data_IF_839346625802
#
_entry.id   IF_839346625802
#
_cell.length_a   1.000
_cell.length_b   1.000
_cell.length_c   1.000
_cell.angle_alpha   90.00
_cell.angle_beta   90.00
_cell.angle_gamma   90.00
#
_symmetry.space_group_name_H-M   'P 1'
#
loop_
_entity.id
_entity.type
_entity.pdbx_description
1 polymer ?
#
# COMPACT_ATOMS: atom_id res chain seq x y z
N UNK A 1 -35.42 20.24 -9.57
CA UNK A 1 -34.55 21.43 -9.98
C UNK A 1 -34.02 20.08 -11.09
N UNK A 2 -33.14 20.33 -11.53
CA UNK A 2 -31.94 19.24 -12.30
C UNK A 2 -31.12 19.36 -11.39
N UNK A 3 -30.44 18.13 -11.03
CA UNK A 3 -29.10 17.91 -9.94
C UNK A 3 -27.90 18.30 -10.75
N UNK A 4 -27.30 19.17 -9.87
CA UNK A 4 -25.89 19.61 -10.53
C UNK A 4 -25.00 18.88 -9.85
N UNK A 5 -24.60 18.32 -8.46
CA UNK A 5 -24.13 17.56 -8.06
C UNK A 5 -24.70 16.56 -7.70
N UNK A 6 -23.63 15.67 -7.49
CA UNK A 6 -23.69 14.01 -7.16
C UNK A 6 -22.64 13.81 -5.71
N UNK A 7 -23.10 13.75 -4.37
CA UNK A 7 -21.94 13.69 -3.65
C UNK A 7 -22.47 11.50 -3.09
N UNK A 8 -21.24 11.18 -3.40
CA UNK A 8 -21.29 9.59 -2.93
C UNK A 8 -20.67 8.92 -1.72
N UNK A 9 -21.27 8.66 -1.20
CA UNK A 9 -20.56 8.11 0.42
C UNK A 9 -20.56 6.77 0.80
N UNK A 10 -19.42 5.81 -0.11
CA UNK A 10 -19.60 4.80 0.24
C UNK A 10 -19.30 4.27 1.88
N UNK A 11 -19.85 3.40 2.44
CA UNK A 11 -20.38 3.00 4.22
C UNK A 11 -19.93 1.66 4.00
N UNK A 12 -19.27 0.91 4.99
CA UNK A 12 -19.35 -0.58 5.58
C UNK A 12 -18.75 -0.53 6.97
N UNK A 13 -19.77 -0.74 7.78
CA UNK A 13 -19.33 -0.89 9.17
C UNK A 13 -18.69 0.62 9.86
N UNK A 14 -19.65 1.26 9.80
CA UNK A 14 -19.62 3.09 9.92
C UNK A 14 -20.47 3.67 11.30
N UNK A 15 -21.06 2.70 11.85
CA UNK A 15 -22.31 3.26 12.72
C UNK A 15 -21.75 4.19 13.84
N UNK A 16 -20.53 4.71 14.06
CA UNK A 16 -20.07 5.68 15.01
C UNK A 16 -19.48 7.18 14.11
N UNK A 17 -19.22 7.08 12.66
CA UNK A 17 -19.09 7.83 12.27
C UNK A 17 -19.72 8.85 11.38
N UNK A 18 -20.82 7.41 10.60
CA UNK A 18 -21.84 8.23 9.37
C UNK A 18 -22.99 9.32 9.70
N UNK A 19 -23.16 9.29 10.64
CA UNK A 19 -24.41 10.37 11.07
C UNK A 19 -23.76 11.78 11.08
N UNK A 20 -22.28 12.03 11.71
CA UNK A 20 -21.60 12.73 11.24
C UNK A 20 -21.27 13.74 9.67
N UNK A 21 -21.12 12.17 8.95
CA UNK A 21 -20.89 12.54 7.77
C UNK A 21 -22.21 12.99 7.10
N UNK A 22 -23.40 12.37 6.84
CA UNK A 22 -24.65 12.79 6.69
C UNK A 22 -24.87 14.65 7.10
N UNK A 23 -24.86 14.45 8.18
CA UNK A 23 -25.04 15.91 8.69
C UNK A 23 -24.57 16.89 8.04
N UNK A 24 -23.12 16.79 7.62
CA UNK A 24 -22.53 17.81 7.06
C UNK A 24 -22.52 17.62 5.73
N UNK A 25 -23.11 16.51 5.01
CA UNK A 25 -23.73 17.06 4.06
C UNK A 25 -25.13 17.88 3.80
N UNK A 26 -25.80 16.96 4.63
CA UNK A 26 -27.19 18.05 4.85
C UNK A 26 -27.09 19.44 5.06
N UNK A 27 -26.05 19.98 5.31
CA UNK A 27 -25.74 21.30 5.89
C UNK A 27 -25.24 22.27 4.70
N UNK A 28 -24.56 21.34 3.22
CA UNK A 28 -24.78 22.11 2.55
C UNK A 28 -25.09 23.47 1.89
N UNK A 29 -24.51 24.32 1.23
CA UNK A 29 -25.59 25.60 0.67
C UNK A 29 -25.80 25.10 -0.71
N UNK A 30 -25.38 24.25 -1.41
CA UNK A 30 -25.30 24.16 -2.54
C UNK A 30 -26.99 23.33 -2.94
N UNK A 31 -28.12 24.15 -3.09
CA UNK A 31 -29.68 24.06 -3.38
C UNK A 31 -29.56 22.52 -3.91
N UNK A 32 -28.70 22.49 -5.60
CA UNK A 32 -29.14 21.31 -6.55
C UNK A 32 -27.99 20.25 -6.00
N UNK A 33 -28.03 19.78 -4.55
CA UNK A 33 -26.96 18.94 -4.09
C UNK A 33 -28.40 17.47 -3.92
N UNK A 34 -27.64 16.08 -4.82
CA UNK A 34 -28.18 14.79 -3.88
C UNK A 34 -26.98 13.99 -3.67
N UNK A 35 -27.50 13.30 -2.60
CA UNK A 35 -26.40 11.96 -1.58
C UNK A 35 -26.61 10.70 -1.77
N UNK A 36 -26.06 10.06 -2.22
CA UNK A 36 -26.04 8.60 -2.67
C UNK A 36 -25.35 7.80 -1.72
N UNK A 37 -25.62 7.52 -0.37
CA UNK A 37 -24.97 6.31 0.73
C UNK A 37 -25.25 5.28 -0.31
N UNK A 38 -24.33 4.58 -0.17
CA UNK A 38 -23.92 3.11 -0.98
C UNK A 38 -23.06 2.63 0.47
N UNK A 39 -24.34 1.38 0.98
CA UNK A 39 -24.01 0.36 2.31
C UNK A 39 -23.36 -1.28 1.54
N UNK A 40 -22.51 -0.88 1.85
CA UNK A 40 -21.37 -2.16 1.65
C UNK A 40 -21.69 -3.48 2.15
N UNK A 41 -22.91 -3.54 2.61
CA UNK A 41 -23.24 -4.95 3.31
C UNK A 41 -22.79 -5.01 4.41
N UNK A 42 -22.82 -3.55 5.53
CA UNK A 42 -22.49 -3.61 6.76
C UNK A 42 -23.14 -4.65 7.79
N UNK A 43 -22.61 -4.94 9.13
CA UNK A 43 -22.99 -5.95 9.94
C UNK A 43 -23.68 -5.48 11.11
N UNK A 44 -23.24 -3.74 11.59
CA UNK A 44 -23.67 -3.04 12.37
C UNK A 44 -25.06 -2.15 11.83
N UNK A 45 -24.84 -0.89 13.19
CA UNK A 45 -26.05 -0.04 12.96
C UNK A 45 -26.02 0.73 11.68
N UNK A 46 -25.20 0.84 10.58
CA UNK A 46 -24.79 1.43 9.59
C UNK A 46 -25.80 1.80 8.94
N UNK A 47 -26.31 0.40 8.35
CA UNK A 47 -27.58 0.46 7.28
C UNK A 47 -28.91 0.95 7.49
N UNK A 48 -29.31 0.63 9.12
CA UNK A 48 -30.07 1.53 9.68
C UNK A 48 -29.87 3.14 9.82
N UNK A 49 -28.74 3.48 9.79
CA UNK A 49 -28.62 4.96 10.05
C UNK A 49 -28.69 5.84 8.72
N UNK A 50 -28.49 4.59 7.43
CA UNK A 50 -28.98 5.35 5.78
C UNK A 50 -30.42 5.41 5.59
N UNK A 51 -31.13 4.29 5.84
CA UNK A 51 -32.52 4.09 6.05
C UNK A 51 -33.12 5.26 6.62
N UNK A 52 -32.81 5.68 8.40
CA UNK A 52 -32.78 7.04 8.94
C UNK A 52 -32.74 7.89 7.82
N UNK A 53 -31.15 8.58 7.28
CA UNK A 53 -31.38 9.44 6.60
C UNK A 53 -32.23 9.78 5.24
N UNK A 54 -32.36 8.63 4.46
CA UNK A 54 -33.53 8.90 3.28
C UNK A 54 -34.63 8.66 3.38
N UNK A 55 -35.23 8.00 4.45
CA UNK A 55 -36.64 8.23 5.12
C UNK A 55 -37.10 9.82 5.80
N UNK A 56 -36.18 10.68 6.37
CA UNK A 56 -36.20 11.51 6.89
C UNK A 56 -35.95 13.09 5.75
N UNK A 57 -34.75 12.38 5.01
CA UNK A 57 -34.79 13.78 3.79
C UNK A 57 -35.13 13.23 2.24
N UNK A 58 -36.06 12.62 2.01
CA UNK A 58 -36.20 11.60 0.68
C UNK A 58 -35.81 12.65 -0.36
N UNK A 59 -35.81 13.66 -0.35
CA UNK A 59 -35.39 14.81 -1.52
C UNK A 59 -33.81 15.12 -1.47
N UNK A 60 -32.84 14.39 -0.72
CA UNK A 60 -31.54 15.33 -0.83
C UNK A 60 -30.53 13.58 -0.50
N UNK A 61 -31.11 12.41 0.06
CA UNK A 61 -30.44 11.40 0.58
C UNK A 61 -31.16 10.32 -0.65
N UNK A 62 -30.43 9.19 -1.09
CA UNK A 62 -30.97 8.04 -1.42
C UNK A 62 -30.16 7.16 -0.80
N UNK A 63 -30.79 5.75 -0.66
CA UNK A 63 -29.77 4.51 -0.59
C UNK A 63 -29.56 3.36 -1.30
N UNK A 64 -28.33 2.34 -1.29
CA UNK A 64 -28.17 1.27 -2.17
C UNK A 64 -27.59 0.41 -0.98
N UNK A 65 -28.09 -0.40 -0.61
CA UNK A 65 -28.06 -1.53 -0.51
C UNK A 65 -27.34 -2.66 -1.11
N UNK A 66 -26.26 -3.11 -0.76
CA UNK A 66 -25.47 -4.22 -1.80
C UNK A 66 -24.38 -4.91 -0.76
N UNK A 67 -24.32 -6.69 -1.46
CA UNK A 67 -23.41 -7.38 -0.18
C UNK A 67 -22.01 -6.63 -0.57
N UNK A 68 -21.15 -6.73 0.22
CA UNK A 68 -19.75 -6.34 0.64
C UNK A 68 -19.11 -6.88 -0.55
N UNK A 69 -18.34 -5.72 -1.10
CA UNK A 69 -17.34 -6.08 -2.46
C UNK A 69 -16.05 -5.28 -2.09
N UNK A 70 -16.31 -4.32 -1.28
CA UNK A 70 -14.58 -3.07 -0.76
C UNK A 70 -15.69 -1.67 -1.61
N UNK A 71 -14.73 -1.18 -1.25
CA UNK A 71 -14.97 0.30 -1.27
C UNK A 71 -14.96 1.31 -3.05
N UNK A 72 -14.19 0.43 -3.63
CA UNK A 72 -13.92 0.93 -4.91
C UNK A 72 -15.28 0.51 -5.62
N UNK A 73 -15.69 -0.73 -5.32
CA UNK A 73 -17.32 -1.35 -5.60
C UNK A 73 -18.24 -0.03 -5.69
N UNK A 74 -18.44 -0.22 -4.20
CA UNK A 74 -19.82 0.34 -3.61
C UNK A 74 -19.62 2.17 -3.93
N UNK A 75 -17.96 2.99 -4.40
CA UNK A 75 -18.39 4.09 -5.24
C UNK A 75 -18.86 3.98 -6.65
N UNK A 76 -18.52 2.88 -7.24
CA UNK A 76 -19.09 2.57 -8.85
C UNK A 76 -20.58 2.34 -8.71
N UNK A 77 -21.07 1.65 -8.20
CA UNK A 77 -22.63 1.53 -7.81
C UNK A 77 -23.32 3.02 -6.92
N UNK A 78 -22.52 3.77 -6.74
CA UNK A 78 -23.02 5.36 -6.57
C UNK A 78 -22.75 5.95 -7.69
N UNK A 79 -21.48 5.75 -8.48
CA UNK A 79 -21.19 6.76 -9.95
C UNK A 79 -22.33 6.55 -10.74
N UNK A 80 -22.83 5.27 -10.27
CA UNK A 80 -23.60 4.34 -11.60
C UNK A 80 -25.25 4.78 -11.65
N UNK A 81 -25.36 5.75 -10.37
CA UNK A 81 -27.00 5.71 -10.12
C UNK A 81 -26.83 7.63 -10.25
N UNK A 82 -25.59 8.23 -10.03
CA UNK A 82 -25.91 9.67 -10.11
C UNK A 82 -26.34 10.63 -11.07
N UNK A 83 -27.40 11.27 -11.08
CA UNK A 83 -27.74 11.97 -11.84
C UNK A 83 -27.12 13.48 -11.87
N UNK A 84 -26.31 14.17 -11.47
CA UNK A 84 -25.80 15.07 -11.23
C UNK A 84 -24.53 15.44 -12.76
N UNK A 85 -24.70 16.72 -12.63
CA UNK A 85 -23.13 17.29 -13.79
C UNK A 85 -22.35 16.65 -13.05
N UNK A 86 -21.63 17.00 -11.45
CA UNK A 86 -20.79 16.88 -11.01
C UNK A 86 -20.45 15.95 -10.18
N UNK A 87 -19.98 14.89 -9.99
CA UNK A 87 -19.71 14.00 -8.51
C UNK A 87 -18.64 14.57 -7.43
N UNK A 88 -19.06 14.07 -6.46
CA UNK A 88 -17.97 14.27 -5.32
C UNK A 88 -18.08 13.43 -4.58
N UNK A 89 -17.16 12.72 -3.62
CA UNK A 89 -17.14 11.62 -2.81
C UNK A 89 -16.89 12.08 -1.19
N UNK A 90 -17.59 11.02 -0.71
CA UNK A 90 -16.99 11.59 0.80
C UNK A 90 -16.59 10.24 1.99
N UNK A 91 -15.89 10.06 2.17
CA UNK A 91 -15.80 8.75 3.10
C UNK A 91 -16.50 8.73 4.49
N UNK A 92 -17.20 7.61 4.47
CA UNK A 92 -17.96 7.65 6.21
C UNK A 92 -17.49 8.46 7.06
N UNK A 93 -16.29 7.92 7.55
CA UNK A 93 -15.82 8.55 8.42
C UNK A 93 -15.19 10.03 8.53
N UNK A 94 -15.47 10.26 7.36
CA UNK A 94 -15.09 12.07 7.34
C UNK A 94 -16.38 13.36 7.04
N UNK A 95 -16.50 14.51 7.14
CA UNK A 95 -17.20 15.52 7.18
C UNK A 95 -16.25 16.57 5.98
N UNK A 96 -17.48 17.32 5.43
CA UNK A 96 -17.46 17.86 5.26
C UNK A 96 -17.79 19.65 4.94
N UNK A 97 -16.75 20.87 4.76
CA UNK A 97 -17.48 22.45 5.46
C UNK A 97 -18.67 22.90 4.02
N UNK A 98 -19.34 23.73 5.38
CA UNK A 98 -21.23 23.70 4.36
C UNK A 98 -21.18 24.09 3.20
N UNK A 99 -19.90 25.43 2.44
CA UNK A 99 -19.74 26.13 1.51
C UNK A 99 -19.09 25.09 0.34
N UNK A 100 -18.81 23.83 0.95
CA UNK A 100 -17.99 22.93 -0.40
C UNK A 100 -18.65 23.06 -1.43
N UNK A 101 -19.26 22.11 -2.12
CA UNK A 101 -19.90 21.86 -3.07
C UNK A 101 -20.25 23.34 -3.54
N UNK A 102 -21.27 24.25 -3.04
CA UNK A 102 -21.36 25.03 -3.75
C UNK A 102 -19.92 25.73 -4.47
N UNK A 103 -18.73 25.91 -3.86
CA UNK A 103 -17.67 26.80 -4.24
C UNK A 103 -16.82 26.52 -5.06
N UNK A 104 -17.42 24.72 -5.22
CA UNK A 104 -16.44 23.61 -5.72
C UNK A 104 -17.16 23.96 -7.50
N UNK A 105 -18.26 23.62 -7.47
CA UNK A 105 -19.58 23.94 -8.17
C UNK A 105 -19.18 25.37 -9.59
N UNK A 106 -19.41 26.45 -8.30
CA UNK A 106 -19.18 27.55 -9.22
C UNK A 106 -17.88 27.80 -9.78
N UNK A 107 -16.64 27.39 -8.99
CA UNK A 107 -15.13 27.50 -9.80
C UNK A 107 -15.42 26.25 -10.96
N UNK A 108 -15.71 25.18 -11.22
CA UNK A 108 -15.99 24.11 -12.30
C UNK A 108 -16.35 25.16 -13.64
N UNK A 109 -17.43 25.77 -12.91
CA UNK A 109 -18.52 26.47 -14.40
C UNK A 109 -17.45 27.93 -14.87
N UNK A 110 -17.10 28.35 -13.73
CA UNK A 110 -16.35 29.98 -14.20
C UNK A 110 -14.57 29.37 -15.05
N UNK A 111 -14.34 28.53 -14.35
CA UNK A 111 -13.43 27.74 -15.25
C UNK A 111 -12.71 26.89 -15.99
N UNK A 112 -14.61 26.29 -16.32
CA UNK A 112 -14.28 25.07 -17.41
C UNK A 112 -13.62 23.76 -17.31
N UNK A 113 -13.33 23.68 -15.53
CA UNK A 113 -12.49 22.49 -15.61
C UNK A 113 -13.32 21.67 -15.21
N UNK A 114 -13.06 20.35 -15.90
CA UNK A 114 -13.29 19.17 -15.49
C UNK A 114 -13.04 18.53 -14.04
N UNK A 115 -11.43 18.78 -13.23
CA UNK A 115 -11.44 18.56 -11.79
C UNK A 115 -11.33 19.96 -10.92
N UNK A 116 -12.16 20.16 -9.87
CA UNK A 116 -11.96 20.81 -8.82
C UNK A 116 -10.94 20.53 -8.02
N UNK A 117 -10.18 21.05 -7.55
CA UNK A 117 -9.48 20.20 -5.79
C UNK A 117 -9.73 21.10 -5.06
N UNK A 118 -9.54 21.12 -3.42
CA UNK A 118 -9.79 21.62 -2.56
C UNK A 118 -8.78 20.84 -1.15
N UNK A 119 -8.61 22.19 -0.22
CA UNK A 119 -7.37 21.37 0.61
C UNK A 119 -8.22 20.45 1.30
N UNK A 120 -7.38 20.17 2.05
CA UNK A 120 -8.11 18.70 3.30
C UNK A 120 -7.28 19.07 4.68
N UNK A 121 -8.22 19.15 5.68
CA UNK A 121 -7.89 18.97 6.96
C UNK A 121 -7.42 17.77 7.53
N UNK A 122 -6.71 17.25 8.15
CA UNK A 122 -6.32 16.07 8.66
C UNK A 122 -6.78 16.43 10.05
N UNK A 123 -7.27 15.30 10.76
CA UNK A 123 -7.48 15.31 12.39
C UNK A 123 -7.45 14.10 12.82
N UNK A 124 -6.53 14.12 13.42
CA UNK A 124 -5.67 12.59 14.41
C UNK A 124 -6.35 12.78 15.90
N UNK A 125 -7.38 11.35 15.91
CA UNK A 125 -8.18 11.52 17.13
C UNK A 125 -7.03 11.27 18.02
N UNK A 126 -6.40 10.31 17.63
CA UNK A 126 -5.35 9.74 18.97
C UNK A 126 -4.22 11.16 19.39
N UNK A 127 -4.15 11.91 18.73
CA UNK A 127 -2.81 12.71 18.97
C UNK A 127 -3.55 14.09 20.04
N UNK A 128 -4.94 14.39 19.62
CA UNK A 128 -5.74 15.45 19.37
C UNK A 128 -5.34 16.90 19.02
N UNK A 129 -4.35 16.08 17.39
CA UNK A 129 -4.04 17.30 16.63
C UNK A 129 -4.52 17.33 15.65
N UNK A 130 -4.99 18.81 14.89
CA UNK A 130 -5.12 19.18 13.33
C UNK A 130 -4.07 19.84 12.39
N UNK A 131 -4.05 19.18 11.35
CA UNK A 131 -3.22 19.93 10.73
C UNK A 131 -3.87 20.32 9.11
N UNK A 132 -3.75 21.48 8.16
CA UNK A 132 -4.48 21.95 7.29
C UNK A 132 -3.09 21.46 6.12
N UNK A 133 -3.80 20.48 5.28
CA UNK A 133 -2.66 20.12 3.86
C UNK A 133 -3.39 21.24 2.90
N UNK A 134 -2.24 21.89 3.21
CA UNK A 134 -2.23 23.00 1.91
C UNK A 134 -1.27 22.05 0.79
N UNK A 135 -2.36 21.61 -0.70
CA UNK A 135 -1.51 21.22 -1.83
C UNK A 135 -0.72 21.52 -2.80
N UNK A 136 -1.19 23.61 -2.79
CA UNK A 136 -0.22 24.34 -3.59
C UNK A 136 -0.12 25.34 -2.66
N UNK A 137 0.85 26.16 -2.98
CA UNK A 137 1.17 27.64 -2.38
C UNK A 137 0.23 28.49 -3.13
N UNK A 138 0.30 28.21 -4.25
CA UNK A 138 -0.94 29.71 -4.43
C UNK A 138 -2.18 29.10 -4.98
N UNK A 139 -3.34 29.95 -4.51
CA UNK A 139 -4.40 29.72 -5.11
C UNK A 139 -4.93 30.11 -6.54
N UNK A 140 -5.49 29.83 -7.39
CA UNK A 140 -5.26 29.86 -8.90
C UNK A 140 -6.84 28.91 -9.37
N UNK A 141 -7.89 29.88 -9.94
CA UNK A 141 -8.95 28.81 -11.01
C UNK A 141 -7.95 28.29 -12.53
N UNK A 142 -7.18 28.24 -12.53
CA UNK A 142 -6.03 27.79 -13.32
C UNK A 142 -4.65 26.83 -12.98
N UNK A 143 -4.99 25.36 -12.47
CA UNK A 143 -3.45 24.58 -12.56
C UNK A 143 -3.16 24.17 -13.46
N UNK A 144 -0.97 24.41 -13.39
CA UNK A 144 -0.98 23.71 -14.69
C UNK A 144 -0.83 21.96 -14.27
N UNK A 145 -1.49 20.89 -14.75
CA UNK A 145 -1.91 19.79 -14.24
C UNK A 145 -0.62 19.09 -14.30
N UNK A 146 0.92 19.26 -14.89
CA UNK A 146 2.24 18.52 -14.50
C UNK A 146 2.62 19.40 -12.96
N UNK A 147 2.07 20.69 -12.85
CA UNK A 147 2.64 20.89 -11.42
C UNK A 147 1.74 20.41 -10.01
N UNK A 148 0.61 20.21 -10.69
CA UNK A 148 -0.45 19.60 -9.73
C UNK A 148 -0.40 18.11 -9.90
N UNK A 149 -0.02 17.66 -10.73
CA UNK A 149 0.75 15.99 -10.17
C UNK A 149 2.00 15.75 -9.57
N UNK A 150 3.16 16.43 -10.19
CA UNK A 150 4.29 16.62 -9.08
C UNK A 150 4.21 16.76 -7.89
N UNK A 151 3.48 18.03 -7.49
CA UNK A 151 3.60 18.47 -6.34
C UNK A 151 2.37 18.81 -5.16
N UNK A 152 1.39 18.61 -6.04
CA UNK A 152 -0.21 18.45 -5.25
C UNK A 152 0.14 17.17 -4.37
N UNK A 153 -0.15 17.67 -2.90
CA UNK A 153 -0.14 16.47 -1.68
C UNK A 153 -1.11 15.66 -1.30
N UNK A 154 -2.34 16.20 -2.23
CA UNK A 154 -3.58 15.53 -1.66
C UNK A 154 -4.44 15.15 -3.40
N UNK A 155 -3.44 15.04 -4.55
CA UNK A 155 -3.42 14.68 -5.60
C UNK A 155 -4.14 13.02 -5.94
N UNK A 156 -4.27 11.88 -4.88
CA UNK A 156 -4.65 10.91 -4.77
C UNK A 156 -5.93 10.25 -3.89
N UNK A 157 -6.26 11.84 -2.96
CA UNK A 157 -7.33 11.62 -2.50
C UNK A 157 -8.84 11.65 -2.90
N UNK A 158 -9.97 11.20 -3.36
CA UNK A 158 -10.85 11.24 -4.20
C UNK A 158 -12.27 12.42 -3.34
N UNK A 159 -11.72 12.54 -1.71
CA UNK A 159 -13.47 13.08 -1.47
C UNK A 159 -12.83 14.52 -1.54
N UNK A 160 -11.71 15.02 -1.84
CA UNK A 160 -10.96 16.71 -1.74
C UNK A 160 -11.37 17.24 -3.23
N UNK A 161 -12.53 17.01 -3.97
CA UNK A 161 -12.55 17.45 -5.36
C UNK A 161 -14.08 16.89 -5.77
N UNK A 162 -14.25 17.70 -7.21
CA UNK A 162 -15.28 17.90 -7.95
C UNK A 162 -15.03 17.12 -9.04
N UNK A 163 -15.48 16.04 -9.88
CA UNK A 163 -15.20 15.31 -10.84
C UNK A 163 -16.59 15.91 -12.15
N UNK A 164 -16.33 16.33 -13.26
CA UNK A 164 -17.14 16.38 -14.48
C UNK A 164 -17.84 15.13 -14.26
N UNK A 165 -18.96 15.03 -14.15
CA UNK A 165 -20.04 13.17 -14.51
C UNK A 165 -19.21 12.45 -16.25
N UNK A 166 -18.72 13.24 -16.60
CA UNK A 166 -18.10 12.67 -18.06
C UNK A 166 -16.66 11.82 -17.78
N UNK A 167 -15.46 12.46 -16.84
CA UNK A 167 -14.41 11.65 -16.34
C UNK A 167 -15.16 9.99 -16.01
N UNK A 168 -15.98 10.20 -15.55
CA UNK A 168 -16.15 8.64 -14.78
C UNK A 168 -17.14 7.86 -16.17
N UNK A 169 -16.84 8.01 -17.36
CA UNK A 169 -17.19 7.32 -18.30
C UNK A 169 -16.26 6.61 -18.67
N UNK A 170 -14.98 6.59 -18.24
CA UNK A 170 -13.68 5.84 -18.68
C UNK A 170 -13.31 5.31 -17.93
N UNK A 171 -13.71 5.49 -16.65
CA UNK A 171 -12.78 5.00 -15.32
C UNK A 171 -14.10 4.31 -14.37
N UNK A 172 -13.65 3.38 -14.09
CA UNK A 172 -14.18 2.48 -12.20
C UNK A 172 -13.29 2.31 -11.50
N UNK A 173 -13.26 2.75 -10.18
CA UNK A 173 -12.45 1.89 -8.97
C UNK A 173 -12.19 0.49 -9.05
N UNK A 174 -11.04 0.02 -8.70
CA UNK A 174 -10.96 -1.23 -8.46
C UNK A 174 -11.32 -1.76 -7.39
N UNK A 175 -11.47 -3.40 -7.17
CA UNK A 175 -12.00 -4.14 -5.85
C UNK A 175 -10.15 -3.86 -5.53
N UNK A 176 -9.81 -3.11 -4.71
CA UNK A 176 -8.39 -3.08 -3.86
C UNK A 176 -8.18 -1.76 -2.81
N UNK A 177 -7.10 -2.01 -1.88
CA UNK A 177 -6.58 -0.48 -1.36
C UNK A 177 -5.77 0.14 -1.96
N UNK A 178 -6.25 1.25 -1.73
CA UNK A 178 -5.61 2.69 -2.65
C UNK A 178 -5.68 2.51 -3.97
N UNK A 179 -7.18 2.26 -4.57
CA UNK A 179 -8.19 2.35 -5.39
C UNK A 179 -8.61 3.73 -6.22
N UNK A 180 -7.79 4.62 -4.81
CA UNK A 180 -8.01 6.32 -5.47
C UNK A 180 -6.69 6.03 -5.87
N UNK A 181 -5.46 6.21 -5.86
CA UNK A 181 -4.34 6.19 -6.59
C UNK A 181 -4.03 5.57 -7.98
N UNK A 182 -4.38 4.48 -7.77
CA UNK A 182 -4.66 4.06 -9.17
C UNK A 182 -5.39 4.11 -10.34
N UNK A 183 -6.59 5.56 -10.42
CA UNK A 183 -6.72 6.19 -11.33
C UNK A 183 -6.87 7.49 -11.20
N UNK A 184 -6.33 8.40 -10.28
CA UNK A 184 -6.64 9.61 -10.10
C UNK A 184 -5.56 10.11 -11.01
N UNK A 185 -4.03 9.70 -10.63
CA UNK A 185 -3.16 10.19 -11.60
C UNK A 185 -3.50 9.84 -12.89
N UNK A 186 -3.70 8.56 -13.38
CA UNK A 186 -3.79 8.94 -15.18
C UNK A 186 -5.65 9.63 -15.54
N UNK A 187 -6.57 10.16 -14.66
CA UNK A 187 -7.01 10.91 -14.69
C UNK A 187 -7.08 12.65 -14.83
N UNK A 188 -6.58 12.92 -14.10
CA UNK A 188 -6.13 14.26 -13.95
C UNK A 188 -4.99 13.98 -15.30
N UNK A 189 -4.59 13.61 -15.46
CA UNK A 189 -3.44 13.43 -16.63
C UNK A 189 -4.21 13.37 -17.94
N UNK A 190 -5.55 13.00 -18.14
CA UNK A 190 -6.32 13.02 -19.09
C UNK A 190 -7.07 14.36 -18.98
N UNK A 191 -7.02 14.97 -18.06
CA UNK A 191 -7.84 16.72 -18.36
C UNK A 191 -7.32 17.42 -19.27
N UNK A 192 -8.33 17.84 -20.02
CA UNK A 192 -7.65 19.62 -20.19
C UNK A 192 -7.32 20.69 -19.16
N UNK A 193 -8.74 20.48 -18.07
CA UNK A 193 -8.36 21.81 -17.28
C UNK A 193 -8.73 21.25 -15.80
N UNK A 194 -7.67 21.82 -14.91
CA UNK A 194 -7.93 20.92 -13.47
C UNK A 194 -7.85 22.66 -12.83
N UNK A 195 -8.98 22.60 -12.01
CA UNK A 195 -9.14 23.83 -11.08
C UNK A 195 -8.58 24.03 -9.50
N UNK A 196 -8.00 24.97 -8.76
CA UNK A 196 -7.68 25.02 -7.27
C UNK A 196 -7.96 25.41 -6.47
N UNK A 197 -8.58 25.22 -5.41
CA UNK A 197 -9.55 26.08 -4.26
C UNK A 197 -8.72 25.74 -3.31
N UNK A 198 -7.81 27.02 -2.78
CA UNK A 198 -7.23 26.82 -1.49
C UNK A 198 -7.74 27.06 0.17
N UNK A 199 -9.09 26.18 -0.17
CA UNK A 199 -9.38 26.38 1.12
C UNK A 199 -9.67 25.19 1.77
N UNK A 200 -9.24 24.56 3.06
CA UNK A 200 -9.31 22.79 3.62
C UNK A 200 -10.51 22.87 3.88
N UNK A 201 -11.56 22.61 2.65
CA UNK A 201 -13.12 22.15 3.00
C UNK A 201 -13.17 20.66 3.50
N UNK A 202 -12.34 19.69 3.07
CA UNK A 202 -12.84 18.33 3.26
C UNK A 202 -11.87 18.43 4.45
N UNK A 203 -12.88 17.21 5.62
CA UNK A 203 -11.87 17.27 6.47
C UNK A 203 -11.79 15.68 7.25
N UNK A 204 -10.52 15.63 6.73
CA UNK A 204 -10.03 14.00 6.61
C UNK A 204 -9.47 13.38 8.33
N UNK A 205 -10.78 12.65 9.01
CA UNK A 205 -10.57 12.04 10.37
C UNK A 205 -9.77 10.83 10.34
N UNK A 206 -8.91 10.36 11.44
CA UNK A 206 -7.90 9.73 11.60
C UNK A 206 -7.83 9.11 12.59
N UNK A 207 -8.80 7.65 12.68
CA UNK A 207 -9.08 6.89 13.95
C UNK A 207 -8.35 6.03 14.21
N UNK A 208 -7.93 4.83 15.14
CA UNK A 208 -7.96 3.63 15.63
C UNK A 208 -8.22 2.58 14.50
N UNK A 209 -9.62 2.79 13.62
CA UNK A 209 -9.98 2.09 12.53
C UNK A 209 -9.72 2.58 11.42
N UNK A 210 -9.26 3.76 10.78
CA UNK A 210 -8.88 3.58 9.80
C UNK A 210 -7.68 3.22 8.84
N UNK A 211 -8.14 2.24 7.94
CA UNK A 211 -7.48 1.17 6.74
C UNK A 211 -5.89 2.34 6.68
N UNK A 212 -5.61 3.29 6.55
CA UNK A 212 -4.42 4.13 6.38
C UNK A 212 -3.53 3.65 7.27
N UNK A 213 -3.86 3.27 8.38
CA UNK A 213 -3.14 3.27 9.66
C UNK A 213 -2.64 1.39 10.09
N UNK A 214 -3.56 0.44 9.06
CA UNK A 214 -3.04 -1.04 9.53
C UNK A 214 -2.20 -1.36 8.56
N UNK A 215 -1.04 -1.37 8.98
CA UNK A 215 0.22 -1.66 7.90
C UNK A 215 0.43 -3.32 8.05
N UNK A 216 -0.15 -4.39 8.65
CA UNK A 216 -0.51 -5.52 9.06
C UNK A 216 -1.51 -6.40 7.94
N UNK A 217 -1.92 -4.99 7.29
CA UNK A 217 -3.36 -5.59 6.30
C UNK A 217 -2.45 -6.57 4.75
N UNK A 218 -2.58 -7.34 4.16
CA UNK A 218 -1.91 -7.62 3.18
C UNK A 218 -2.52 -7.36 1.91
N UNK A 219 -3.50 -6.29 1.95
CA UNK A 219 -3.74 -5.94 0.69
C UNK A 219 -2.89 -4.58 0.80
N UNK A 220 -2.09 -4.10 1.28
CA UNK A 220 -1.24 -2.88 1.29
C UNK A 220 -0.29 -3.34 0.20
N UNK A 221 -0.25 -4.05 -0.24
CA UNK A 221 0.68 -4.93 -1.61
C UNK A 221 0.02 -4.15 -2.68
N UNK A 222 -1.72 -3.81 -2.55
CA UNK A 222 -1.88 -2.99 -3.93
C UNK A 222 -1.74 -1.68 -4.20
N UNK A 223 -0.87 -1.11 -3.20
CA UNK A 223 -0.21 0.19 -3.59
C UNK A 223 0.62 0.44 -4.62
N UNK A 224 1.51 -0.90 -4.63
CA UNK A 224 2.44 -1.18 -6.22
C UNK A 224 2.06 -1.38 -7.00
N UNK A 225 0.86 -1.86 -7.19
CA UNK A 225 -0.62 -2.64 -8.51
C UNK A 225 -0.37 -0.88 -9.04
N UNK A 226 -1.27 0.00 -8.10
CA UNK A 226 -1.88 1.37 -8.17
C UNK A 226 -0.13 2.81 -8.52
N UNK A 227 0.76 2.37 -8.02
CA UNK A 227 1.90 2.96 -8.86
C UNK A 227 2.54 2.71 -10.13
N UNK A 228 2.19 1.22 -10.18
CA UNK A 228 2.63 0.67 -11.68
C UNK A 228 1.55 1.19 -12.85
N UNK A 229 0.34 1.19 -12.23
CA UNK A 229 -0.77 1.27 -13.55
C UNK A 229 -1.03 3.24 -13.44
N UNK A 230 -0.91 3.70 -12.31
CA UNK A 230 -0.65 5.14 -12.79
C UNK A 230 0.90 5.62 -13.57
N UNK A 231 1.50 4.78 -13.79
CA UNK A 231 2.63 5.53 -14.39
C UNK A 231 2.33 4.66 -16.03
N UNK A 232 2.00 3.57 -15.99
CA UNK A 232 1.55 2.93 -17.06
C UNK A 232 0.20 3.58 -18.26
N UNK A 233 -0.65 3.95 -17.66
CA UNK A 233 -1.53 4.64 -18.01
C UNK A 233 -1.51 6.17 -18.32
N UNK A 234 -0.80 6.75 -17.62
CA UNK A 234 -0.33 8.18 -17.73
C UNK A 234 -0.59 8.88 -19.37
N UNK A 235 -1.15 9.74 -19.51
CA UNK A 235 -0.93 10.92 -20.90
C UNK A 235 0.32 10.61 -20.74
N UNK A 236 1.12 10.58 -22.15
CA UNK A 236 2.58 11.04 -22.42
C UNK A 236 2.82 12.11 -22.43
N UNK A 237 2.22 12.95 -22.22
CA UNK A 237 2.35 14.28 -21.85
C UNK A 237 2.89 14.81 -20.54
N UNK A 238 2.07 14.37 -19.82
CA UNK A 238 2.57 14.31 -18.42
C UNK A 238 3.23 13.14 -17.92
N UNK A 239 4.34 12.09 -18.81
CA UNK A 239 4.11 10.91 -17.96
C UNK A 239 5.57 11.18 -16.83
N UNK A 240 6.18 11.80 -17.58
CA UNK A 240 7.50 12.41 -16.20
C UNK A 240 6.80 13.23 -15.27
N UNK A 241 5.72 13.98 -15.13
CA UNK A 241 5.00 14.06 -13.57
C UNK A 241 4.30 13.47 -13.46
N UNK A 242 4.11 12.29 -13.41
CA UNK A 242 3.24 11.20 -13.02
C UNK A 242 3.94 10.25 -12.56
N UNK A 243 5.55 9.72 -12.86
CA UNK A 243 6.52 9.14 -12.68
C UNK A 243 7.16 9.77 -11.55
N UNK A 244 7.49 11.38 -11.34
CA UNK A 244 8.22 12.15 -10.11
C UNK A 244 6.78 11.98 -9.14
N UNK A 245 5.51 12.07 -9.86
CA UNK A 245 5.21 12.18 -8.24
C UNK A 245 4.86 10.24 -7.28
N UNK A 246 5.24 9.68 -8.58
CA UNK A 246 5.17 7.82 -7.64
C UNK A 246 6.54 7.59 -7.09
N UNK A 247 7.47 8.28 -7.96
CA UNK A 247 8.70 8.71 -6.60
C UNK A 247 9.03 8.68 -5.23
N UNK A 248 8.15 10.18 -5.24
CA UNK A 248 8.31 10.79 -4.42
C UNK A 248 7.45 10.22 -3.36
N UNK A 249 6.12 9.59 -3.93
CA UNK A 249 5.03 9.07 -2.57
C UNK A 249 5.77 7.64 -2.62
N UNK A 250 6.72 7.19 -3.44
CA UNK A 250 7.52 5.40 -2.77
C UNK A 250 8.68 5.91 -1.29
N UNK A 251 9.04 6.94 -2.05
CA UNK A 251 9.95 7.93 -0.81
C UNK A 251 9.49 7.62 0.84
N UNK A 252 8.30 8.43 0.44
CA UNK A 252 7.86 9.17 1.33
C UNK A 252 7.08 7.63 2.41
N UNK A 253 6.05 6.61 1.64
CA UNK A 253 6.63 5.47 2.09
C UNK A 253 7.70 4.95 3.19
N UNK A 254 8.92 4.52 2.18
CA UNK A 254 10.04 4.34 2.34
C UNK A 254 9.96 5.08 3.79
N UNK A 255 9.70 6.29 4.26
CA UNK A 255 10.66 6.83 5.59
C UNK A 255 8.87 6.62 6.60
N UNK A 256 8.04 5.96 6.07
CA UNK A 256 6.94 5.89 7.16
C UNK A 256 7.56 4.47 7.92
N UNK A 257 7.27 4.69 9.49
CA UNK A 257 7.61 3.65 9.80
C UNK A 257 6.79 2.35 9.86
N UNK A 258 5.22 2.43 9.44
CA UNK A 258 4.81 0.98 8.95
C UNK A 258 4.65 0.42 7.57
N UNK A 259 5.39 1.20 6.67
CA UNK A 259 5.84 0.58 5.67
C UNK A 259 6.82 -0.02 5.33
N UNK A 260 8.03 -0.21 6.58
CA UNK A 260 9.57 -0.53 6.34
C UNK A 260 9.50 -2.50 6.62
N UNK A 261 8.49 -2.90 6.72
CA UNK A 261 7.65 -3.93 6.51
C UNK A 261 7.63 -4.70 5.31
N UNK A 262 7.24 -3.82 4.42
CA UNK A 262 7.34 -3.81 3.12
C UNK A 262 8.41 -3.34 2.23
N UNK A 263 9.67 -3.03 3.07
CA UNK A 263 10.81 -2.77 2.18
C UNK A 263 11.53 -3.54 1.22
N UNK A 264 11.85 -4.87 1.25
CA UNK A 264 12.02 -5.60 0.11
C UNK A 264 10.71 -5.79 -1.11
N UNK A 265 9.86 -5.19 -0.86
CA UNK A 265 8.75 -5.95 -1.70
C UNK A 265 9.12 -4.17 -2.70
N UNK A 266 9.09 -2.77 -1.71
CA UNK A 266 9.67 -1.74 -2.58
C UNK A 266 10.84 -1.38 -2.87
N UNK A 267 11.98 -2.47 -2.84
CA UNK A 267 13.14 -2.29 -3.50
C UNK A 267 13.17 -2.74 -4.80
N UNK A 268 12.39 -4.37 -4.84
CA UNK A 268 12.13 -4.79 -6.05
C UNK A 268 10.91 -4.30 -7.34
N UNK A 269 10.18 -3.34 -6.62
CA UNK A 269 9.21 -2.60 -7.57
C UNK A 269 10.17 -1.27 -8.31
N UNK A 270 11.05 -0.82 -7.24
CA UNK A 270 11.87 0.22 -7.30
C UNK A 270 12.94 -0.30 -8.46
N UNK A 271 13.27 -1.33 -8.69
CA UNK A 271 14.61 -1.82 -8.97
C UNK A 271 13.60 -2.43 -10.65
N UNK A 272 12.25 -2.61 -10.73
CA UNK A 272 11.45 -2.75 -11.65
C UNK A 272 11.26 -1.57 -12.71
N UNK A 273 11.13 -0.50 -12.11
CA UNK A 273 10.54 1.11 -12.04
C UNK A 273 11.59 1.90 -12.65
N UNK A 274 13.18 1.54 -12.55
CA UNK A 274 14.27 2.08 -12.47
C UNK A 274 14.67 2.92 -14.02
N UNK A 275 14.35 2.09 -15.06
CA UNK A 275 14.82 2.56 -16.59
C UNK A 275 13.72 3.89 -16.51
N UNK A 276 12.89 3.55 -16.17
CA UNK A 276 11.85 4.98 -16.24
C UNK A 276 11.66 6.51 -15.24
N UNK A 277 12.88 6.01 -13.90
CA UNK A 277 13.19 6.47 -13.12
C UNK A 277 14.10 7.53 -13.73
N UNK A 278 15.22 6.45 -14.19
CA UNK A 278 16.71 7.00 -14.77
C UNK A 278 16.30 8.24 -16.09
N UNK A 279 14.94 7.87 -16.50
CA UNK A 279 15.10 8.30 -17.96
C UNK A 279 13.60 9.68 -17.49
N UNK A 280 13.17 10.04 -16.16
CA UNK A 280 12.91 11.40 -15.69
C UNK A 280 13.53 12.46 -15.64
N UNK A 281 13.59 13.05 -16.40
CA UNK A 281 14.48 14.55 -15.98
C UNK A 281 13.80 15.51 -14.87
N UNK A 282 12.75 15.41 -14.11
CA UNK A 282 12.59 15.97 -13.02
C UNK A 282 12.72 15.53 -11.58
N UNK A 283 12.49 13.80 -12.00
CA UNK A 283 13.53 13.19 -10.75
C UNK A 283 14.83 13.22 -11.04
N UNK A 284 15.93 13.29 -11.84
CA UNK A 284 16.98 13.36 -12.25
C UNK A 284 17.67 14.83 -11.61
N UNK A 285 17.19 15.65 -12.05
CA UNK A 285 16.85 17.37 -11.28
C UNK A 285 16.71 17.26 -10.08
N UNK A 286 16.07 16.31 -9.20
CA UNK A 286 15.39 16.73 -7.39
C UNK A 286 16.51 16.04 -7.17
N UNK A 287 17.61 16.30 -6.13
CA UNK A 287 18.41 15.62 -5.57
C UNK A 287 17.59 14.59 -3.93
N UNK A 288 16.74 15.19 -4.04
CA UNK A 288 15.77 14.61 -2.49
C UNK A 288 14.60 13.54 -3.76
N UNK A 289 14.89 13.63 -4.68
CA UNK A 289 13.82 12.07 -5.72
C UNK A 289 14.44 11.23 -5.67
N UNK A 290 15.70 11.98 -6.92
CA UNK A 290 16.70 11.09 -7.35
C UNK A 290 17.44 10.04 -6.49
N UNK A 291 17.20 10.29 -4.84
CA UNK A 291 17.64 9.09 -4.08
C UNK A 291 17.13 7.70 -4.18
N UNK A 292 15.59 7.80 -4.94
CA UNK A 292 14.98 6.93 -4.95
C UNK A 292 15.97 5.20 -5.91
N UNK A 293 16.45 5.57 -6.61
CA UNK A 293 17.70 5.13 -7.57
C UNK A 293 18.45 4.53 -6.72
N UNK A 294 19.07 4.76 -5.54
CA UNK A 294 19.90 4.37 -4.80
C UNK A 294 19.25 2.76 -4.01
N UNK A 295 18.00 2.63 -4.02
CA UNK A 295 17.53 2.00 -3.76
C UNK A 295 17.71 0.47 -4.41
N UNK A 296 17.51 1.28 -5.82
CA UNK A 296 17.49 -0.16 -7.05
C UNK A 296 19.08 -1.45 -6.66
N UNK A 297 19.85 -0.87 -6.57
CA UNK A 297 21.13 -1.11 -5.97
C UNK A 297 21.40 -2.36 -4.91
N UNK A 298 19.88 -2.01 -3.82
CA UNK A 298 19.84 -2.54 -2.72
C UNK A 298 19.56 -3.88 -3.10
N UNK A 299 20.18 -5.04 -2.25
CA UNK A 299 19.97 -6.74 -2.04
C UNK A 299 18.74 -6.73 -1.26
N UNK A 300 17.93 -7.68 -2.30
CA UNK A 300 16.81 -8.74 -1.77
C UNK A 300 16.79 -10.05 -1.96
N UNK A 301 16.79 -10.87 -0.93
CA UNK A 301 16.48 -12.25 -1.02
C UNK A 301 15.32 -12.51 -2.03
N UNK A 302 15.71 -13.74 -2.53
CA UNK A 302 14.82 -13.99 -3.67
C UNK A 302 13.49 -14.85 -3.13
N UNK A 303 11.86 -14.63 -3.66
CA UNK A 303 10.61 -15.19 -3.38
C UNK A 303 10.48 -16.32 -2.96
N UNK A 304 11.39 -16.65 -1.53
CA UNK A 304 11.26 -18.61 -2.41
C UNK A 304 10.98 -18.79 -1.21
N UNK A 305 10.38 -19.88 -0.25
CA UNK A 305 10.02 -20.52 1.24
C UNK A 305 10.85 -21.71 0.77
N UNK A 306 11.81 -22.12 1.61
CA UNK A 306 12.51 -23.61 1.79
C UNK A 306 11.83 -24.10 3.09
N UNK A 307 11.17 -25.51 2.93
CA UNK A 307 11.24 -25.54 4.18
C UNK A 307 11.02 -27.44 4.24
N UNK A 308 10.97 -28.02 5.34
CA UNK A 308 10.42 -29.57 5.25
C UNK A 308 9.50 -29.52 4.76
N UNK A 309 8.03 -28.92 5.33
CA UNK A 309 6.55 -29.19 5.10
C UNK A 309 6.03 -27.62 4.98
N UNK A 310 5.08 -28.20 3.96
CA UNK A 310 4.34 -26.98 3.28
C UNK A 310 3.71 -26.06 4.42
N UNK A 311 3.35 -26.50 5.50
CA UNK A 311 2.42 -26.11 6.70
C UNK A 311 3.35 -24.98 7.60
N UNK A 312 4.50 -24.83 7.55
CA UNK A 312 5.22 -23.97 8.15
C UNK A 312 5.38 -22.75 7.77
N UNK A 313 4.88 -23.05 6.07
CA UNK A 313 5.09 -21.34 5.49
C UNK A 313 3.27 -20.96 5.23
N UNK A 314 2.55 -21.51 5.71
CA UNK A 314 1.00 -21.25 5.79
C UNK A 314 0.96 -20.14 5.73
N UNK A 315 0.91 -20.05 7.47
CA UNK A 315 0.73 -18.31 7.94
C UNK A 315 1.70 -16.85 6.82
N UNK A 316 2.28 -17.53 6.39
CA UNK A 316 3.33 -16.16 5.50
C UNK A 316 2.75 -16.70 3.80
N UNK A 317 1.88 -17.04 3.34
CA UNK A 317 1.58 -16.87 2.43
C UNK A 317 0.75 -15.92 1.94
N UNK A 318 -0.27 -15.20 3.45
CA UNK A 318 -0.70 -13.92 3.37
C UNK A 318 -0.09 -12.62 2.90
N UNK A 319 1.13 -13.00 3.24
CA UNK A 319 2.65 -11.49 3.43
C UNK A 319 3.18 -12.03 2.08
N UNK A 320 3.20 -12.79 1.13
CA UNK A 320 4.49 -13.27 0.39
C UNK A 320 3.56 -13.34 -1.46
N UNK A 321 3.16 -12.60 -1.87
CA UNK A 321 2.85 -11.89 -3.15
C UNK A 321 3.87 -12.64 -4.04
N UNK A 322 3.09 -13.78 -4.95
CA UNK A 322 4.18 -14.22 -5.78
C UNK A 322 5.62 -15.54 -5.13
N UNK A 323 5.37 -15.63 -3.78
CA UNK A 323 6.76 -16.98 -3.27
C UNK A 323 6.66 -17.99 -3.90
N UNK A 324 7.30 -18.79 -4.23
CA UNK A 324 7.15 -20.20 -4.42
C UNK A 324 7.63 -20.93 -3.06
N UNK A 325 6.85 -21.84 -2.39
CA UNK A 325 7.28 -22.90 -1.50
C UNK A 325 8.02 -23.97 -2.36
N UNK A 326 9.33 -24.26 -1.58
CA UNK A 326 10.08 -25.60 -2.25
C UNK A 326 10.51 -26.67 -1.16
N UNK A 327 10.01 -28.04 -1.14
CA UNK A 327 10.40 -28.89 -0.80
C UNK A 327 11.41 -29.59 -0.93
N UNK A 328 12.48 -29.99 -0.02
CA UNK A 328 13.89 -30.41 -1.08
C UNK A 328 13.54 -32.05 -0.93
N UNK A 329 13.37 -32.63 -2.17
CA UNK A 329 13.44 -33.79 -2.62
C UNK A 329 15.05 -34.45 -2.04
N UNK A 330 14.99 -35.56 -1.14
CA UNK A 330 15.82 -36.23 -1.02
C UNK A 330 16.86 -36.68 -2.56
N UNK A 331 17.66 -36.26 -2.68
CA UNK A 331 18.20 -36.79 -4.18
C UNK A 331 19.15 -37.81 -3.68
N UNK A 332 20.16 -38.56 -4.48
CA UNK A 332 21.23 -39.21 -3.92
C UNK A 332 22.50 -38.67 -3.47
N UNK A 333 23.06 -39.20 -2.22
CA UNK A 333 24.32 -38.04 -1.91
C UNK A 333 25.24 -38.63 -2.31
N UNK A 334 26.66 -37.89 -2.08
CA UNK A 334 27.99 -38.35 -2.54
C UNK A 334 28.50 -39.33 -1.44
N UNK A 335 29.66 -40.25 -2.39
CA UNK A 335 29.21 -41.41 -2.00
C UNK A 335 29.93 -41.57 -0.36
N UNK A 336 30.82 -40.83 -0.16
CA UNK A 336 31.10 -40.42 1.48
C UNK A 336 30.30 -40.07 2.37
N UNK A 337 29.16 -39.66 1.78
CA UNK A 337 27.98 -39.15 2.77
C UNK A 337 26.96 -39.97 2.82
N UNK A 338 26.57 -40.91 1.96
CA UNK A 338 25.76 -41.55 2.02
C UNK A 338 25.41 -42.53 3.32
N UNK A 339 25.82 -42.92 4.10
CA UNK A 339 26.04 -43.52 5.58
C UNK A 339 25.68 -42.67 6.80
N UNK A 340 25.46 -41.28 6.26
CA UNK A 340 24.96 -40.33 7.55
C UNK A 340 23.71 -40.43 7.92
N UNK A 341 22.88 -39.91 9.02
CA UNK A 341 21.70 -40.22 9.54
C UNK A 341 21.00 -39.28 8.83
N UNK A 342 19.68 -39.55 8.82
CA UNK A 342 18.46 -38.93 8.03
C UNK A 342 18.22 -37.65 8.12
N UNK A 343 18.70 -36.98 9.82
CA UNK A 343 18.33 -36.03 10.12
C UNK A 343 19.65 -35.02 9.33
N UNK A 344 20.78 -35.73 9.28
CA UNK A 344 21.94 -35.08 8.80
C UNK A 344 21.33 -34.87 6.92
N UNK A 345 20.93 -35.84 6.40
CA UNK A 345 20.18 -35.97 4.85
C UNK A 345 19.62 -34.58 4.44
N UNK A 346 18.35 -34.72 5.64
CA UNK A 346 17.41 -33.33 5.47
C UNK A 346 17.86 -31.78 5.67
N UNK A 347 19.44 -31.62 6.37
CA UNK A 347 19.81 -30.50 6.87
C UNK A 347 20.60 -30.35 5.65
N UNK A 348 21.69 -31.22 4.81
CA UNK A 348 22.12 -31.15 3.91
C UNK A 348 21.40 -30.54 2.40
N UNK A 349 19.73 -31.07 2.62
CA UNK A 349 19.60 -30.75 1.36
C UNK A 349 18.72 -29.66 0.97
N UNK A 350 18.09 -29.36 2.92
CA UNK A 350 17.45 -27.94 2.98
C UNK A 350 18.79 -26.71 2.80
N UNK A 351 19.92 -26.97 3.66
CA UNK A 351 20.89 -26.24 3.61
C UNK A 351 21.76 -25.55 1.67
N UNK A 352 21.30 -26.95 1.09
CA UNK A 352 22.06 -27.05 -0.61
C UNK A 352 21.13 -26.31 -0.80
N UNK A 353 19.73 -26.71 -0.94
CA UNK A 353 18.21 -25.84 -1.75
C UNK A 353 18.92 -24.32 -1.79
N UNK A 354 19.02 -23.99 0.02
CA UNK A 354 19.35 -22.73 0.18
C UNK A 354 20.49 -22.00 -0.56
N UNK A 355 21.64 -22.81 -0.69
CA UNK A 355 22.56 -22.08 -1.32
C UNK A 355 22.62 -21.78 -2.87
N UNK A 356 21.97 -23.14 -2.98
CA UNK A 356 21.75 -22.96 -4.85
C UNK A 356 20.75 -21.74 -5.25
N UNK A 357 19.60 -21.91 -4.79
CA UNK A 357 18.37 -21.02 -5.23
C UNK A 357 18.26 -19.88 -4.32
N UNK A 358 18.98 -19.32 -2.84
CA UNK A 358 18.43 -18.20 -2.10
C UNK A 358 17.09 -18.63 -1.66
N UNK A 359 16.85 -17.29 -0.52
CA UNK A 359 15.19 -17.40 -0.31
C UNK A 359 15.04 -17.49 1.37
N UNK A 360 14.05 -17.89 1.71
CA UNK A 360 13.84 -18.09 3.35
C UNK A 360 13.83 -19.35 3.52
N UNK A 361 14.68 -20.13 3.91
CA UNK A 361 14.57 -21.40 4.55
C UNK A 361 13.74 -21.41 6.30
N UNK A 362 12.78 -21.82 6.26
CA UNK A 362 11.87 -21.75 7.70
C UNK A 362 12.11 -23.06 8.24
N UNK A 363 12.21 -23.32 9.36
CA UNK A 363 13.17 -24.12 10.39
C UNK A 363 12.48 -25.03 11.31
N UNK A 364 10.65 -23.81 11.22
CA UNK A 364 10.02 -24.55 12.56
C UNK A 364 8.51 -23.44 12.39
N UNK A 365 8.01 -23.99 12.76
CA UNK A 365 6.47 -23.13 12.80
C UNK A 365 6.48 -21.71 13.71
N UNK A 366 6.30 -20.41 13.09
CA UNK A 366 6.00 -19.25 13.11
C UNK A 366 4.94 -18.77 12.77
N UNK A 367 4.00 -18.40 14.08
CA UNK A 367 2.63 -17.56 12.93
C UNK A 367 3.18 -15.81 13.02
N UNK A 368 3.36 -15.80 11.97
CA UNK A 368 3.71 -14.37 10.89
C UNK A 368 1.62 -12.99 11.64
N UNK A 369 2.20 -12.26 11.92
CA UNK A 369 1.14 -11.60 12.23
C UNK A 369 1.76 -10.06 11.50
N UNK A 370 2.75 -9.86 10.82
CA UNK A 370 2.76 -8.64 9.94
C UNK A 370 3.90 -8.97 8.37
N UNK A 371 4.05 -8.33 7.59
CA UNK A 371 4.50 -8.62 6.69
C UNK A 371 6.37 -8.34 6.75
N UNK A 372 7.11 -9.33 6.37
CA UNK A 372 8.04 -9.69 6.41
C UNK A 372 9.41 -9.35 5.33
N UNK A 373 9.14 -8.32 4.48
CA UNK A 373 10.34 -7.42 3.62
C UNK A 373 11.21 -6.82 4.30
N UNK A 374 11.19 -6.47 5.55
CA UNK A 374 12.28 -6.41 6.32
C UNK A 374 13.40 -7.23 6.39
N UNK A 375 13.10 -8.28 6.90
CA UNK A 375 13.57 -9.39 6.67
C UNK A 375 14.42 -10.04 5.42
N UNK A 376 13.71 -10.20 4.10
CA UNK A 376 14.67 -10.04 2.86
C UNK A 376 15.61 -8.95 2.59
N UNK A 377 14.85 -7.59 3.01
CA UNK A 377 15.59 -6.47 2.29
C UNK A 377 17.69 -6.55 3.07
N UNK A 378 18.47 -6.54 2.21
CA UNK A 378 19.77 -6.63 2.66
C UNK A 378 20.97 -7.86 2.32
N UNK A 379 21.79 -8.49 3.19
CA UNK A 379 22.40 -9.40 3.30
C UNK A 379 21.92 -10.61 3.86
N UNK A 380 22.51 -11.77 4.36
CA UNK A 380 21.92 -12.94 4.92
C UNK A 380 21.45 -12.96 6.23
N UNK A 381 20.17 -13.09 6.48
CA UNK A 381 19.62 -12.66 7.57
C UNK A 381 19.71 -14.58 8.95
N UNK A 382 19.30 -14.96 9.48
CA UNK A 382 18.99 -15.44 10.53
C UNK A 382 18.20 -14.51 11.87
N UNK A 383 16.97 -15.40 11.95
CA UNK A 383 15.82 -15.24 13.10
C UNK A 383 15.39 -16.36 13.76
N UNK A 384 15.69 -15.44 14.92
CA UNK A 384 15.66 -16.32 16.53
C UNK A 384 14.68 -16.41 17.31
N UNK A 385 14.07 -17.48 18.26
CA UNK A 385 13.42 -17.05 19.04
C UNK A 385 14.00 -17.57 20.27
N UNK A 386 15.06 -17.20 21.58
CA UNK A 386 15.86 -17.44 22.48
C UNK A 386 16.70 -18.26 21.11
N UNK A 387 17.32 -19.09 21.91
CA UNK A 387 18.51 -20.31 20.93
C UNK A 387 18.04 -21.12 19.52
N UNK A 388 17.02 -20.75 19.52
CA UNK A 388 15.97 -21.29 18.39
C UNK A 388 16.22 -20.63 17.31
N UNK A 389 17.25 -21.04 16.13
CA UNK A 389 17.19 -20.33 15.29
C UNK A 389 15.52 -20.70 14.44
N UNK A 390 14.69 -20.22 13.70
CA UNK A 390 13.57 -20.11 12.78
C UNK A 390 13.45 -19.89 11.59
N UNK A 391 14.82 -19.19 11.27
CA UNK A 391 14.44 -18.53 10.13
C UNK A 391 16.13 -18.22 9.54
N UNK A 392 16.28 -18.76 8.21
CA UNK A 392 17.89 -18.33 8.10
C UNK A 392 17.80 -17.60 6.24
N UNK A 393 17.59 -16.52 6.25
CA UNK A 393 17.42 -16.20 4.59
C UNK A 393 18.89 -15.54 3.75
N UNK A 394 18.92 -15.81 2.72
CA UNK A 394 20.42 -15.81 2.31
C UNK A 394 20.05 -16.03 0.61
N UNK A 395 21.51 -15.22 0.03
CA UNK A 395 21.34 -15.12 -0.95
C UNK A 395 21.55 -16.68 -1.78
N UNK A 396 21.43 -16.86 -3.10
CA UNK A 396 22.24 -18.14 -4.15
C UNK A 396 23.93 -17.74 -3.82
N UNK A 397 24.59 -18.73 -3.22
CA UNK A 397 26.19 -18.80 -3.05
C UNK A 397 26.67 -17.89 -2.04
N UNK A 398 25.54 -17.72 -1.01
CA UNK A 398 25.97 -16.82 0.13
C UNK A 398 27.53 -17.68 0.80
N UNK A 399 28.25 -17.00 1.62
CA UNK A 399 29.53 -17.73 1.90
C UNK A 399 28.85 -18.24 3.28
N UNK A 400 27.77 -17.47 3.87
CA UNK A 400 27.64 -17.95 5.14
C UNK A 400 27.33 -19.23 4.70
N UNK A 401 26.00 -19.53 4.19
CA UNK A 401 25.22 -21.20 3.66
C UNK A 401 26.86 -21.83 2.82
N UNK A 402 27.48 -21.51 2.30
CA UNK A 402 28.87 -22.16 2.03
C UNK A 402 29.67 -23.01 3.49
N UNK A 403 29.77 -22.08 4.14
CA UNK A 403 30.58 -22.23 5.57
C UNK A 403 30.09 -22.95 6.46
N UNK A 404 28.94 -23.16 6.66
CA UNK A 404 27.31 -23.71 7.24
C UNK A 404 27.67 -25.13 6.85
N UNK A 405 27.54 -25.30 5.41
CA UNK A 405 27.49 -26.61 4.50
C UNK A 405 28.53 -27.19 4.83
N UNK A 406 29.55 -26.95 4.29
CA UNK A 406 31.23 -27.39 4.94
C UNK A 406 31.10 -27.92 6.22
N UNK A 407 31.21 -27.07 7.20
CA UNK A 407 31.22 -27.40 8.47
C UNK A 407 30.56 -28.48 9.12
N UNK A 408 28.56 -28.68 8.19
CA UNK A 408 27.87 -29.97 8.27
C UNK A 408 27.96 -31.41 7.92
N UNK A 409 29.39 -31.06 6.68
CA UNK A 409 29.43 -32.33 5.91
C UNK A 409 30.80 -32.90 6.75
N UNK A 410 31.57 -32.23 7.05
CA UNK A 410 32.80 -32.72 8.02
C UNK A 410 32.98 -32.81 9.23
N UNK A 411 31.58 -31.91 10.22
CA UNK A 411 31.87 -32.31 11.50
C UNK A 411 30.54 -33.46 11.89
N UNK A 412 30.83 -33.35 12.93
CA UNK A 412 29.62 -34.08 13.83
C UNK A 412 28.02 -33.57 14.42
N UNK A 413 28.06 -32.19 14.08
CA UNK A 413 26.85 -31.15 14.25
C UNK A 413 26.09 -30.99 13.57
N UNK A 414 24.75 -30.75 14.37
CA UNK A 414 23.46 -30.64 13.14
C UNK A 414 23.52 -29.18 12.88
N UNK A 415 22.69 -29.22 11.72
CA UNK A 415 22.58 -27.30 11.12
C UNK A 415 21.86 -27.04 12.59
N UNK A 416 20.94 -26.98 14.20
CA UNK A 416 20.52 -26.67 14.45
C UNK A 416 21.59 -25.72 15.58
N UNK A 417 23.11 -26.86 15.78
CA UNK A 417 24.00 -26.63 16.71
C UNK A 417 24.88 -25.78 15.77
N UNK A 418 25.02 -25.46 14.54
CA UNK A 418 25.98 -24.62 13.87
C UNK A 418 25.08 -23.41 13.94
N UNK A 419 23.95 -23.60 13.68
CA UNK A 419 22.59 -22.13 14.08
C UNK A 419 23.14 -21.02 15.43
N UNK A 420 23.23 -22.16 16.19
CA UNK A 420 23.67 -21.71 17.53
C UNK A 420 25.14 -20.96 18.26
N UNK A 421 25.50 -22.17 17.47
CA UNK A 421 26.93 -21.65 17.21
C UNK A 421 27.15 -19.94 15.90
N UNK A 422 26.38 -19.78 15.58
CA UNK A 422 26.73 -18.42 14.35
C UNK A 422 26.19 -17.47 15.53
N UNK A 423 25.00 -17.20 15.79
CA UNK A 423 24.34 -16.38 16.91
C UNK A 423 25.18 -16.50 17.81
N UNK A 424 25.62 -17.11 18.59
CA UNK A 424 26.98 -16.73 19.67
C UNK A 424 28.20 -16.37 19.61
N UNK A 425 28.54 -16.64 17.84
CA UNK A 425 30.18 -15.72 17.58
C UNK A 425 30.04 -15.07 16.50
N UNK A 426 28.85 -14.77 16.02
CA UNK A 426 28.87 -14.52 14.56
C UNK A 426 30.09 -13.90 13.91
N UNK A 427 31.11 -13.14 13.98
CA UNK A 427 32.38 -12.59 13.85
C UNK A 427 32.90 -13.99 13.15
N UNK A 428 32.92 -14.94 13.74
CA UNK A 428 33.80 -16.60 13.51
C UNK A 428 33.08 -16.24 11.74
N UNK A 429 31.93 -16.43 11.62
CA UNK A 429 31.17 -17.21 10.13
C UNK A 429 31.30 -15.86 9.23
N UNK A 430 31.38 -14.51 9.25
CA UNK A 430 31.54 -13.39 8.84
C UNK A 430 32.86 -13.36 8.00
N UNK A 431 33.57 -14.19 7.68
CA UNK A 431 35.00 -14.56 7.07
C UNK A 431 35.08 -13.52 5.91
N UNK A 432 34.65 -12.46 5.53
CA UNK A 432 34.54 -10.93 5.19
C UNK A 432 33.98 -10.30 4.76
N UNK A 433 33.75 -9.11 4.33
CA UNK A 433 33.45 -7.56 4.62
C UNK A 433 31.46 -8.09 4.80
N UNK A 434 31.18 -9.21 4.48
CA UNK A 434 29.82 -9.63 4.53
C UNK A 434 28.83 -9.54 6.08
N UNK A 435 28.30 -9.13 5.94
CA UNK A 435 27.80 -8.83 7.62
C UNK A 435 26.74 -9.48 7.80
N UNK A 436 26.33 -10.47 9.17
CA UNK A 436 25.30 -10.91 9.30
C UNK A 436 24.01 -10.37 9.83
N UNK A 437 22.91 -10.57 9.15
CA UNK A 437 21.56 -10.07 10.49
C UNK A 437 21.04 -11.08 11.17
N UNK A 438 21.55 -10.50 12.74
CA UNK A 438 20.62 -11.72 13.64
C UNK A 438 19.74 -11.07 14.08
N UNK A 439 18.31 -11.41 14.04
CA UNK A 439 16.96 -11.09 14.69
C UNK A 439 16.57 -12.10 15.40
N UNK A 440 16.32 -10.80 16.63
CA UNK A 440 15.35 -11.46 17.15
C UNK A 440 13.86 -11.70 16.79
N UNK A 441 12.87 -12.90 16.82
CA UNK A 441 11.94 -12.45 16.27
C UNK A 441 10.83 -12.17 16.92
N UNK A 442 10.61 -12.07 18.15
CA UNK A 442 10.09 -11.61 19.46
C UNK A 442 9.88 -10.02 18.96
N UNK A 443 11.34 -9.47 18.82
CA UNK A 443 11.44 -7.89 18.53
C UNK A 443 10.68 -7.26 17.47
N UNK A 444 10.52 -7.97 16.53
CA UNK A 444 10.27 -8.10 15.19
C UNK A 444 8.47 -8.27 15.15
N UNK A 445 7.91 -9.08 15.91
CA UNK A 445 6.61 -10.12 16.03
C UNK A 445 5.65 -8.58 16.70
N UNK A 446 6.17 -7.98 17.71
CA UNK A 446 5.80 -6.65 18.65
C UNK A 446 6.17 -5.25 17.78
#
# INVERSE_FOLDING_TARGET
MQVQVSVIVAAYNEEHWLRRCLTSLKKQTLAALEVIIVDDGSTDGTAAICDQYCERWPHLFRVIHQRNQGQGPARNAGITAAHGRYLGFVDADDWVEPTMYATLAATAERSYAQIVVCDVRKIYAATHRTTSLLSLPDATDHVAIATYLKYGLNNAYSGNKLYARSCWQKYRYQRMVYEDLDILLDMLSCCERVAYVQQPFYNYYKHAGSTTLDYTNPRLFDIMTAYQDAIEHAKVTYQDAVTYCVAKRILINLATPGFADYLAEFIELIRQLRPIFEASPSIMSDPAIKKICDYAGQLTLPRRFICEREDWAQSWHQYSRNFKTIIPVAKALPADLRQRSNHFKLDYWLLKTLFEQGGLLILGTVKLHRPFGRLRAGGDVLAFEGEHCLLVGAQPRSPLISELLQQLIVGSESLTELLTMVKAQPERWSAGTHKIRLVDIKDWLQ
#
